data_IF_967589527872
#
_entry.id   IF_967589527872
#
_cell.length_a   1.000
_cell.length_b   1.000
_cell.length_c   1.000
_cell.angle_alpha   90.00
_cell.angle_beta   90.00
_cell.angle_gamma   90.00
#
_symmetry.space_group_name_H-M   'P 1'
#
loop_
_entity.id
_entity.type
_entity.pdbx_description
1 polymer ?
#
# COMPACT_ATOMS: atom_id res chain seq x y z
N UNK A 1 55.23 -34.02 11.94
CA UNK A 1 54.85 -32.76 11.19
C UNK A 1 53.60 -31.99 11.97
N UNK A 2 53.32 -30.83 12.52
CA UNK A 2 52.09 -30.46 13.06
C UNK A 2 51.61 -29.63 12.21
N UNK A 3 50.04 -30.70 11.95
CA UNK A 3 48.98 -30.07 10.95
C UNK A 3 48.86 -28.39 11.57
N UNK A 4 48.72 -27.18 11.86
CA UNK A 4 48.11 -26.46 11.81
C UNK A 4 46.73 -26.34 11.05
N UNK A 5 45.51 -26.61 12.09
CA UNK A 5 44.02 -26.29 10.94
C UNK A 5 44.00 -24.52 11.47
N UNK A 6 43.84 -23.83 10.67
CA UNK A 6 43.47 -22.60 10.59
C UNK A 6 41.97 -22.41 9.93
N UNK A 7 40.73 -22.37 11.21
CA UNK A 7 39.34 -22.20 11.13
C UNK A 7 39.47 -20.91 10.56
N UNK A 8 38.84 -20.83 9.53
CA UNK A 8 38.04 -19.89 8.70
C UNK A 8 37.00 -19.04 9.29
N UNK A 9 36.73 -18.46 10.13
CA UNK A 9 35.10 -17.77 10.76
C UNK A 9 34.45 -17.48 8.82
N UNK A 10 33.00 -18.37 8.66
CA UNK A 10 32.62 -18.20 8.14
C UNK A 10 31.33 -17.01 8.37
N UNK A 11 31.70 -15.27 7.99
CA UNK A 11 30.83 -14.49 8.22
C UNK A 11 29.43 -14.31 7.48
N UNK A 12 28.53 -15.23 8.04
CA UNK A 12 27.59 -15.24 7.91
C UNK A 12 26.88 -13.99 7.51
N UNK A 13 27.04 -13.22 6.29
CA UNK A 13 26.14 -11.89 6.23
C UNK A 13 24.95 -11.95 5.88
N UNK A 14 23.99 -12.01 7.10
CA UNK A 14 22.97 -11.62 6.42
C UNK A 14 22.15 -10.89 6.06
N UNK A 15 22.03 -11.18 4.53
CA UNK A 15 21.38 -10.02 3.77
C UNK A 15 20.12 -10.01 4.04
N UNK A 16 19.95 -8.68 4.68
CA UNK A 16 18.12 -7.76 4.66
C UNK A 16 17.76 -7.65 3.72
N UNK A 17 17.19 -8.39 2.88
CA UNK A 17 16.48 -8.09 2.01
C UNK A 17 15.87 -6.47 2.24
N UNK A 18 16.12 -5.28 2.06
CA UNK A 18 15.48 -4.00 2.12
C UNK A 18 13.75 -4.77 1.34
N UNK A 19 12.77 -4.27 2.12
CA UNK A 19 11.25 -4.53 1.80
C UNK A 19 11.29 -4.02 0.31
N UNK A 20 10.92 -4.19 -0.57
CA UNK A 20 10.93 -3.70 -1.68
C UNK A 20 9.47 -2.57 -1.31
N UNK A 21 9.61 -1.26 -0.58
CA UNK A 21 8.32 -0.65 -0.91
C UNK A 21 7.28 -0.21 -1.50
N UNK A 22 6.51 -0.17 -1.46
CA UNK A 22 5.36 -0.17 -2.34
C UNK A 22 5.18 1.77 -2.57
N UNK A 23 5.68 2.55 -3.53
CA UNK A 23 5.63 4.02 -3.24
C UNK A 23 5.43 4.85 -4.38
N UNK A 24 4.40 4.45 -5.43
CA UNK A 24 3.84 4.34 -6.49
C UNK A 24 2.26 4.14 -6.71
N UNK A 25 1.86 5.38 -5.63
CA UNK A 25 0.13 4.74 -5.46
C UNK A 25 -0.91 6.24 -5.86
N UNK A 26 -1.75 6.14 -6.36
CA UNK A 26 -2.57 6.98 -7.22
C UNK A 26 -3.88 6.76 -6.48
N UNK A 27 -4.70 7.73 -6.56
CA UNK A 27 -5.96 7.69 -5.83
C UNK A 27 -6.90 7.85 -7.34
N UNK A 28 -8.47 7.32 -7.24
CA UNK A 28 -9.02 7.75 -8.64
C UNK A 28 -10.66 7.48 -8.42
N UNK A 29 -11.75 7.32 -9.26
CA UNK A 29 -12.82 7.01 -9.08
C UNK A 29 -12.94 6.24 -10.25
N UNK A 30 -14.01 5.26 -9.84
CA UNK A 30 -14.75 4.05 -10.61
C UNK A 30 -15.86 4.67 -11.03
N UNK A 31 -16.69 5.43 -10.35
CA UNK A 31 -18.07 5.75 -10.82
C UNK A 31 -17.97 7.32 -10.15
N UNK A 32 -19.70 7.58 -9.95
CA UNK A 32 -19.50 9.55 -9.01
C UNK A 32 -19.92 9.56 -7.78
N UNK A 33 -19.85 7.88 -7.07
CA UNK A 33 -20.50 7.55 -5.61
C UNK A 33 -19.17 8.04 -4.49
N UNK A 34 -19.37 9.45 -3.86
CA UNK A 34 -18.79 9.75 -2.99
C UNK A 34 -18.41 8.95 -1.82
N UNK A 35 -19.44 8.18 -1.89
CA UNK A 35 -18.77 6.85 -0.33
C UNK A 35 -17.88 6.12 -0.98
N UNK A 36 -16.99 6.14 -2.13
CA UNK A 36 -16.36 4.96 -2.60
C UNK A 36 -14.51 6.06 -3.09
N UNK A 37 -14.10 5.36 -3.01
CA UNK A 37 -12.14 5.80 -3.52
C UNK A 37 -12.02 4.08 -4.24
N UNK A 38 -11.20 4.73 -5.37
CA UNK A 38 -10.16 3.56 -6.00
C UNK A 38 -8.80 4.14 -5.40
N UNK A 39 -7.95 2.65 -4.61
CA UNK A 39 -6.44 2.87 -4.45
C UNK A 39 -5.57 2.37 -5.46
N UNK A 40 -4.96 3.09 -6.37
CA UNK A 40 -4.04 1.89 -7.44
C UNK A 40 -2.74 2.02 -7.32
N UNK A 41 -2.26 0.74 -7.64
CA UNK A 41 -0.51 1.19 -7.54
C UNK A 41 0.11 0.29 -8.38
N UNK A 42 1.26 -0.18 -8.83
CA UNK A 42 2.04 -0.94 -9.03
C UNK A 42 3.09 -1.63 -8.52
N UNK A 43 3.35 -2.38 -8.99
CA UNK A 43 4.48 -3.27 -8.16
C UNK A 43 5.25 -4.16 -9.46
N UNK A 44 6.55 -3.97 -8.87
CA UNK A 44 7.33 -5.25 -10.11
C UNK A 44 7.16 -6.70 -10.74
N UNK A 45 6.59 -6.94 -9.15
CA UNK A 45 6.04 -8.30 -9.54
C UNK A 45 4.73 -8.53 -8.95
N UNK A 46 4.03 -9.50 -10.07
CA UNK A 46 2.41 -9.83 -9.65
C UNK A 46 2.56 -10.28 -8.51
N UNK A 47 1.42 -9.94 -8.14
CA UNK A 47 0.49 -10.62 -7.12
C UNK A 47 -0.88 -9.96 -6.47
N UNK A 48 -1.17 -10.21 -5.78
CA UNK A 48 -2.96 -10.34 -4.95
C UNK A 48 -2.57 -8.75 -4.54
N UNK A 49 -3.87 -8.18 -4.32
CA UNK A 49 -4.18 -6.27 -4.12
C UNK A 49 -4.81 -6.62 -2.63
N UNK A 50 -4.37 -5.83 -2.21
CA UNK A 50 -4.74 -5.76 -0.97
C UNK A 50 -4.34 -3.68 -0.54
N UNK A 51 -5.48 -3.37 -0.28
CA UNK A 51 -5.70 -2.31 1.18
C UNK A 51 -6.35 -2.51 2.61
N UNK A 52 -5.62 -1.77 2.86
CA UNK A 52 -5.76 -1.38 4.59
C UNK A 52 -6.24 -0.31 4.61
N UNK A 53 -7.29 0.37 5.21
CA UNK A 53 -7.98 1.96 5.60
C UNK A 53 -8.18 1.82 6.74
N UNK A 54 -8.78 3.39 6.99
CA UNK A 54 -9.73 3.75 8.22
C UNK A 54 -9.11 5.30 8.66
N UNK A 55 -9.94 4.86 9.83
CA UNK A 55 -9.75 6.43 11.00
C UNK A 55 -7.96 6.42 11.49
N UNK A 56 -7.44 5.91 11.58
CA UNK A 56 -5.92 5.80 12.06
C UNK A 56 -5.09 4.72 11.54
N UNK A 57 -3.93 4.87 12.08
CA UNK A 57 -3.13 3.93 11.88
C UNK A 57 -3.05 2.59 11.68
N UNK A 58 -4.24 2.11 12.20
CA UNK A 58 -4.47 1.24 12.99
C UNK A 58 -5.18 0.78 11.98
N UNK A 59 -5.58 0.90 10.86
CA UNK A 59 -6.59 1.18 9.89
C UNK A 59 -8.28 0.44 10.35
N UNK A 60 -7.79 -0.82 10.69
CA UNK A 60 -9.24 -1.56 10.82
C UNK A 60 -10.03 -2.12 10.13
N UNK A 61 -9.80 -1.53 8.77
CA UNK A 61 -10.94 -1.85 7.79
C UNK A 61 -9.81 -2.51 6.68
N UNK A 62 -9.78 -3.82 5.81
CA UNK A 62 -9.18 -4.42 4.83
C UNK A 62 -10.00 -4.57 3.64
N UNK A 63 -9.28 -4.27 2.46
CA UNK A 63 -10.29 -4.98 0.70
C UNK A 63 -9.29 -5.64 0.40
N UNK A 64 -9.57 -7.33 -0.06
CA UNK A 64 -8.57 -7.83 -0.69
C UNK A 64 -9.49 -8.38 -1.83
N UNK A 65 -8.19 -8.14 -3.17
CA UNK A 65 -8.69 -8.61 -4.32
C UNK A 65 -7.80 -9.69 -4.75
N UNK A 66 -7.72 -11.11 -4.55
CA UNK A 66 -7.32 -12.19 -5.16
C UNK A 66 -6.82 -12.31 -6.56
N UNK A 67 -6.20 -11.60 -7.38
CA UNK A 67 -5.50 -11.36 -8.53
C UNK A 67 -4.23 -11.31 -8.24
N UNK A 68 -3.45 -11.41 -9.07
CA UNK A 68 -2.24 -11.59 -10.32
C UNK A 68 -1.62 -10.82 -11.07
N UNK A 69 -1.49 -9.27 -10.74
CA UNK A 69 -1.57 -8.14 -11.34
C UNK A 69 -0.09 -7.55 -10.87
N UNK A 70 0.66 -6.91 -11.71
CA UNK A 70 1.28 -6.07 -11.35
C UNK A 70 0.76 -4.18 -11.47
N UNK A 71 -0.24 -4.51 -11.96
CA UNK A 71 -0.95 -2.73 -11.99
C UNK A 71 -2.43 -3.37 -11.18
N UNK A 72 -2.87 -2.26 -10.18
CA UNK A 72 -3.75 -3.09 -9.37
C UNK A 72 -4.71 -1.75 -8.72
N UNK A 73 -5.97 -2.21 -8.87
CA UNK A 73 -7.06 -1.14 -8.65
C UNK A 73 -8.03 -1.94 -7.35
N UNK A 74 -8.43 -1.39 -6.60
CA UNK A 74 -9.01 -1.45 -5.54
C UNK A 74 -9.69 -0.67 -4.94
N UNK A 75 -11.01 -0.41 -5.16
CA UNK A 75 -12.08 0.40 -4.61
C UNK A 75 -12.59 -0.43 -3.47
N UNK A 76 -12.49 0.85 -2.30
CA UNK A 76 -12.90 0.85 -1.17
C UNK A 76 -13.88 1.72 -0.40
N UNK A 77 -15.04 1.20 0.61
CA UNK A 77 -16.11 1.83 0.75
C UNK A 77 -15.27 3.17 1.72
N UNK A 78 -16.20 4.42 2.22
CA UNK A 78 -16.12 5.39 2.64
C UNK A 78 -17.10 5.21 3.62
N UNK A 79 -17.19 5.38 5.13
CA UNK A 79 -18.29 5.43 5.83
C UNK A 79 -18.55 6.62 6.71
N UNK A 80 -17.66 7.76 6.35
CA UNK A 80 -17.26 8.96 7.31
C UNK A 80 -17.35 10.17 5.90
N UNK A 81 -17.82 10.70 5.93
CA UNK A 81 -17.29 12.28 4.76
C UNK A 81 -16.75 13.18 6.07
N UNK A 82 -15.76 13.88 5.28
CA UNK A 82 -14.85 15.46 5.86
C UNK A 82 -14.42 14.89 6.67
N UNK A 83 -13.77 13.48 6.66
CA UNK A 83 -13.05 12.90 7.86
C UNK A 83 -11.30 12.27 7.06
N UNK A 84 -10.24 12.32 7.80
CA UNK A 84 -9.08 12.26 7.31
C UNK A 84 -9.13 10.42 7.05
N UNK A 85 -8.93 9.49 6.03
CA UNK A 85 -8.43 8.41 5.96
C UNK A 85 -7.61 8.21 6.27
N UNK A 86 -7.03 7.16 6.75
CA UNK A 86 -5.46 6.29 6.50
C UNK A 86 -5.30 5.21 6.02
N UNK A 87 -4.21 5.13 5.29
CA UNK A 87 -4.28 3.88 4.32
C UNK A 87 -2.64 3.52 3.73
N UNK A 88 -2.96 1.93 3.19
CA UNK A 88 -1.50 1.60 3.20
C UNK A 88 -2.13 0.39 2.64
N UNK A 89 -0.79 -0.13 1.40
CA UNK A 89 -1.20 -0.95 0.12
C UNK A 89 -0.25 -2.54 0.86
N UNK A 90 -0.91 -3.49 -0.14
CA UNK A 90 -0.02 -4.62 -0.44
C UNK A 90 -0.08 -5.64 -1.00
N UNK A 91 1.10 -5.73 -1.64
CA UNK A 91 1.08 -7.15 -2.29
C UNK A 91 2.28 -8.13 -2.29
N UNK A 92 1.82 -9.46 -1.87
CA UNK A 92 2.74 -10.50 -1.34
C UNK A 92 3.20 -9.58 -0.02
N UNK A 93 4.47 -9.83 -0.07
CA UNK A 93 5.28 -9.35 0.97
C UNK A 93 5.78 -7.77 1.16
N UNK A 94 5.41 -6.98 -0.22
CA UNK A 94 5.72 -5.75 0.03
C UNK A 94 4.53 -4.71 0.33
N UNK A 95 4.91 -3.64 1.26
CA UNK A 95 4.01 -2.95 1.79
C UNK A 95 4.70 -1.23 1.35
N UNK A 96 3.24 -0.56 1.49
CA UNK A 96 3.54 0.48 1.29
C UNK A 96 3.60 1.50 3.24
N UNK A 97 4.34 2.66 3.05
CA UNK A 97 3.84 3.16 4.33
C UNK A 97 2.53 3.50 4.31
N UNK A 98 2.11 4.53 5.57
CA UNK A 98 0.92 4.82 5.30
C UNK A 98 0.88 6.31 4.81
N UNK A 99 -0.25 6.47 4.15
CA UNK A 99 -0.75 7.58 3.70
C UNK A 99 -1.75 7.97 4.13
N UNK A 100 -1.92 9.26 3.89
CA UNK A 100 -3.81 9.58 4.23
C UNK A 100 -4.03 10.27 2.69
N UNK A 101 -5.57 10.35 3.14
CA UNK A 101 -6.43 11.38 2.41
C UNK A 101 -7.73 11.82 2.89
N UNK A 102 -8.11 13.28 2.69
CA UNK A 102 -9.58 13.47 2.83
C UNK A 102 -11.15 12.93 2.02
N UNK A 103 -11.72 12.29 2.81
CA UNK A 103 -13.11 12.00 2.19
C UNK A 103 -13.58 13.53 2.03
N UNK A 104 -14.56 12.98 0.68
CA UNK A 104 -15.35 13.70 -0.07
C UNK A 104 -16.09 14.63 1.45
N UNK A 105 -16.63 16.49 1.47
CA UNK A 105 -17.08 17.09 1.90
C UNK A 105 -18.47 16.98 1.68
N UNK A 106 -19.01 17.43 2.91
CA UNK A 106 -20.41 17.06 2.79
C UNK A 106 -21.27 18.55 2.32
N UNK A 107 -20.42 19.21 2.54
CA UNK A 107 -20.57 20.92 1.64
C UNK A 107 -20.16 21.16 0.29
N UNK A 108 -19.18 22.32 0.32
CA UNK A 108 -18.23 22.60 -1.28
C UNK A 108 -17.34 21.87 -1.41
N UNK A 109 -17.42 21.47 -2.65
CA UNK A 109 -16.04 20.60 -3.23
C UNK A 109 -15.29 21.65 -3.87
N UNK A 110 -14.10 21.98 -3.68
CA UNK A 110 -13.40 22.57 -4.28
C UNK A 110 -12.03 21.78 -5.13
N UNK A 111 -11.78 21.75 -6.49
CA UNK A 111 -11.10 20.91 -7.34
C UNK A 111 -10.32 21.89 -8.06
N UNK A 112 -9.03 21.15 -8.04
CA UNK A 112 -8.31 21.76 -8.91
C UNK A 112 -8.11 21.40 -10.61
N UNK A 113 -7.92 22.60 -11.49
CA UNK A 113 -7.85 21.64 -12.51
C UNK A 113 -6.61 22.16 -13.20
N UNK A 114 -5.50 21.48 -13.27
CA UNK A 114 -4.08 21.31 -14.05
C UNK A 114 -4.09 20.76 -15.36
N UNK A 115 -3.88 21.09 -16.71
CA UNK A 115 -3.41 20.36 -17.79
C UNK A 115 -1.91 20.42 -18.20
#
# INVERSE_FOLDING_TARGET
MKIVSILIPILLTSQFATAVEINRIWLTHKTNDPSKIVVNWMTEEQGDSVVHFGLTTDYGETVRIDENSTLHHVEIPLMHRNTTYHYSVSTGEQRSADATFKAYPSGVLRVAVVA
#
